data_IF_177875920327
#
_entry.id   IF_177875920327
#
_cell.length_a   1.000
_cell.length_b   1.000
_cell.length_c   1.000
_cell.angle_alpha   90.00
_cell.angle_beta   90.00
_cell.angle_gamma   90.00
#
_symmetry.space_group_name_H-M   'P 1'
#
loop_
_entity.id
_entity.type
_entity.pdbx_description
1 polymer ?
#
# COMPACT_ATOMS: atom_id res chain seq x y z
N UNK A 1 -25.80 34.68 5.80
CA UNK A 1 -25.64 33.10 6.03
C UNK A 1 -25.73 32.41 3.89
N UNK A 2 -24.84 32.11 3.50
CA UNK A 2 -24.28 31.10 2.46
C UNK A 2 -22.99 30.35 2.76
N UNK A 3 -22.60 30.53 3.54
CA UNK A 3 -20.96 30.08 3.92
C UNK A 3 -21.07 28.79 3.94
N UNK A 4 -22.20 28.39 4.48
CA UNK A 4 -22.61 26.79 5.61
C UNK A 4 -22.68 25.64 4.45
N UNK A 5 -23.14 25.83 3.41
CA UNK A 5 -23.41 25.25 2.75
C UNK A 5 -22.44 24.22 1.83
N UNK A 6 -21.03 25.49 1.88
CA UNK A 6 -19.56 25.04 0.85
C UNK A 6 -18.95 24.04 1.90
N UNK A 7 -18.94 23.97 2.89
CA UNK A 7 -18.40 23.17 3.84
C UNK A 7 -18.74 21.83 4.17
N UNK A 8 -19.70 21.49 3.78
CA UNK A 8 -20.73 20.17 4.01
C UNK A 8 -20.40 19.41 2.75
N UNK A 9 -20.49 20.48 1.22
CA UNK A 9 -20.10 19.63 0.38
C UNK A 9 -18.47 18.77 0.49
N UNK A 10 -17.47 19.73 0.71
CA UNK A 10 -15.92 19.52 0.90
C UNK A 10 -16.01 18.46 2.13
N UNK A 11 -16.56 18.25 2.82
CA UNK A 11 -16.26 17.15 4.32
C UNK A 11 -17.00 15.48 3.00
N UNK A 12 -18.05 15.91 2.48
CA UNK A 12 -18.55 14.62 1.41
C UNK A 12 -17.30 14.34 0.60
N UNK A 13 -16.57 15.07 -0.31
CA UNK A 13 -15.50 14.26 -0.95
C UNK A 13 -14.63 13.95 -0.51
N UNK A 14 -14.31 14.10 0.93
CA UNK A 14 -13.01 13.64 1.69
C UNK A 14 -13.14 12.54 2.50
N UNK A 15 -14.56 12.03 2.49
CA UNK A 15 -14.91 10.79 2.87
C UNK A 15 -14.99 9.86 1.90
N UNK A 16 -15.28 9.86 0.82
CA UNK A 16 -14.56 8.64 0.09
C UNK A 16 -13.31 8.02 0.08
N UNK A 17 -12.66 7.70 0.49
CA UNK A 17 -11.01 7.16 0.72
C UNK A 17 -11.02 6.76 -0.34
N UNK A 18 -10.55 6.89 -1.47
CA UNK A 18 -10.39 5.51 -2.69
C UNK A 18 -9.37 4.80 -2.28
N UNK A 19 -9.74 3.68 -2.91
CA UNK A 19 -9.10 2.08 -2.15
C UNK A 19 -7.40 1.90 -2.39
N UNK A 20 -6.39 2.28 -2.01
CA UNK A 20 -5.09 2.38 -2.33
C UNK A 20 -4.93 0.85 -3.61
N UNK A 21 -4.55 1.31 -4.59
CA UNK A 21 -3.75 0.39 -6.10
C UNK A 21 -2.59 -0.07 -5.79
N UNK A 22 -1.97 -1.07 -6.10
CA UNK A 22 -0.71 -1.71 -5.82
C UNK A 22 -0.40 -2.46 -7.41
N UNK A 23 1.07 -2.70 -8.05
CA UNK A 23 0.97 -2.94 -8.80
C UNK A 23 0.86 -4.40 -8.37
N UNK A 24 0.84 -4.94 -9.42
CA UNK A 24 1.32 -6.63 -9.46
C UNK A 24 1.63 -7.18 -9.84
N UNK A 25 2.41 -8.56 -9.85
CA UNK A 25 3.44 -9.40 -10.66
C UNK A 25 3.45 -9.66 -11.88
N UNK A 26 2.54 -9.83 -12.46
CA UNK A 26 2.04 -9.81 -14.11
C UNK A 26 1.88 -8.40 -14.86
N UNK A 27 2.13 -7.43 -14.10
CA UNK A 27 2.30 -5.87 -14.58
C UNK A 27 1.44 -5.28 -14.66
N UNK A 28 -0.04 -5.71 -14.11
CA UNK A 28 -1.15 -4.84 -13.97
C UNK A 28 -0.95 -4.97 -12.43
N UNK A 29 -2.60 -4.04 -12.38
CA UNK A 29 -3.01 -3.22 -10.91
C UNK A 29 -3.89 -4.35 -9.94
N UNK A 30 -3.81 -4.40 -9.21
CA UNK A 30 -5.03 -4.28 -7.70
C UNK A 30 -5.52 -3.39 -7.36
N UNK A 31 -6.28 -3.37 -6.43
CA UNK A 31 -7.71 -2.64 -5.27
C UNK A 31 -7.20 -3.17 -4.28
N UNK A 32 -6.75 -2.90 -3.04
CA UNK A 32 -6.66 -3.09 -1.87
C UNK A 32 -7.54 -2.88 -1.30
N UNK A 33 -8.09 -5.04 -0.25
CA UNK A 33 -9.89 -4.95 -0.58
C UNK A 33 -9.93 -4.08 0.88
N UNK A 34 -9.33 -3.94 1.17
CA UNK A 34 -9.60 -2.98 2.93
C UNK A 34 -8.97 -1.71 3.28
N UNK A 35 -9.26 -1.29 4.63
CA UNK A 35 -8.28 -0.08 4.73
C UNK A 35 -7.24 -0.70 5.80
N UNK A 36 -7.15 -2.26 6.06
CA UNK A 36 -6.10 -2.79 6.94
C UNK A 36 -5.44 -3.14 5.94
N UNK A 37 -5.50 -3.21 4.34
CA UNK A 37 -4.29 -3.82 3.45
C UNK A 37 -3.61 -2.20 2.86
N UNK A 38 -3.09 -1.32 3.99
CA UNK A 38 -2.94 -0.26 3.39
C UNK A 38 -1.25 0.04 2.87
N UNK A 39 -0.64 -0.96 2.91
CA UNK A 39 0.69 -0.81 2.24
C UNK A 39 1.04 -1.95 0.97
N UNK A 40 1.40 -1.37 0.21
CA UNK A 40 2.32 -2.07 -1.80
C UNK A 40 3.18 -2.49 -1.01
N UNK A 41 3.65 -3.33 -1.13
CA UNK A 41 5.10 -4.73 -1.26
C UNK A 41 5.67 -5.21 -2.55
N UNK A 42 7.05 -4.87 -2.52
CA UNK A 42 7.38 -5.51 -3.70
C UNK A 42 8.74 -6.41 -2.64
N UNK A 43 8.58 -7.72 -2.93
CA UNK A 43 9.70 -8.33 -2.26
C UNK A 43 9.79 -9.53 -3.37
N UNK A 44 11.02 -9.37 -3.43
CA UNK A 44 11.81 -10.55 -4.52
C UNK A 44 13.55 -10.80 -3.71
N UNK A 45 13.31 -12.14 -3.45
CA UNK A 45 14.47 -13.33 -3.21
C UNK A 45 14.81 -14.56 -3.39
N UNK A 46 16.08 -14.64 -4.36
CA UNK A 46 16.05 -16.12 -5.21
C UNK A 46 15.08 -16.46 -6.16
N UNK A 47 14.42 -17.41 -5.88
CA UNK A 47 12.90 -17.49 -6.82
C UNK A 47 11.45 -17.15 -6.71
N UNK A 48 11.83 -16.57 -5.65
CA UNK A 48 10.48 -15.80 -4.94
C UNK A 48 10.54 -14.16 -5.07
N UNK A 49 9.25 -13.88 -5.64
CA UNK A 49 8.99 -12.81 -6.53
C UNK A 49 7.61 -12.39 -5.88
N UNK A 50 6.94 -11.41 -5.02
CA UNK A 50 6.17 -11.29 -4.51
C UNK A 50 5.91 -9.25 -4.71
N UNK A 51 4.13 -8.99 -5.75
CA UNK A 51 4.28 -7.33 -6.10
C UNK A 51 2.36 -7.30 -5.66
N UNK A 52 2.46 -6.93 -4.65
CA UNK A 52 0.47 -6.35 -4.65
C UNK A 52 0.22 -5.70 -2.45
N UNK A 53 -0.81 -5.79 -2.95
CA UNK A 53 -1.49 -5.63 -1.31
C UNK A 53 -0.96 -6.07 -0.27
N UNK A 54 -0.41 -5.66 1.00
CA UNK A 54 -0.31 -6.01 2.23
C UNK A 54 -0.93 -5.44 3.45
N UNK A 55 -0.61 -5.75 4.74
CA UNK A 55 -0.84 -4.82 5.93
C UNK A 55 0.21 -4.11 6.38
N UNK A 56 0.21 -3.30 6.76
CA UNK A 56 1.53 -2.51 7.33
C UNK A 56 2.58 -3.18 8.10
N UNK A 57 1.74 -3.93 9.22
CA UNK A 57 2.58 -5.27 10.32
C UNK A 57 3.46 -6.48 9.08
N UNK A 58 3.11 -6.80 7.90
CA UNK A 58 3.53 -7.13 7.39
C UNK A 58 4.96 -6.76 6.84
N UNK A 59 5.08 -5.44 6.45
CA UNK A 59 6.58 -4.65 6.35
C UNK A 59 7.20 -3.94 7.61
N UNK A 60 6.28 -4.52 8.54
CA UNK A 60 6.95 -3.93 9.75
C UNK A 60 7.92 -5.50 9.74
N UNK A 61 7.64 -6.38 9.92
CA UNK A 61 7.76 -7.99 10.55
C UNK A 61 9.16 -8.41 9.30
N UNK A 62 9.01 -8.26 7.85
CA UNK A 62 9.62 -8.54 6.97
C UNK A 62 11.25 -7.47 6.87
N UNK A 63 10.95 -6.06 7.22
CA UNK A 63 11.53 -5.58 7.47
C UNK A 63 12.60 -5.33 8.37
N UNK A 64 12.11 -5.85 9.69
CA UNK A 64 13.09 -6.16 10.73
C UNK A 64 13.97 -7.62 10.43
N UNK A 65 13.12 -8.47 9.70
CA UNK A 65 13.34 -10.18 9.45
C UNK A 65 14.57 -9.61 8.53
N UNK A 66 14.66 -8.76 7.48
CA UNK A 66 15.88 -8.59 6.35
C UNK A 66 16.77 -8.16 6.62
N UNK A 67 16.51 -7.10 7.79
CA UNK A 67 17.43 -6.43 8.37
C UNK A 67 18.79 -7.70 9.38
N UNK A 68 18.08 -8.51 10.25
CA UNK A 68 18.64 -9.35 10.43
C UNK A 68 19.02 -10.56 10.01
N UNK A 69 18.91 -11.13 8.78
CA UNK A 69 19.17 -11.94 7.92
C UNK A 69 20.36 -11.44 7.18
N UNK A 70 20.40 -10.25 6.92
CA UNK A 70 21.55 -9.48 7.00
C UNK A 70 21.66 -10.02 4.95
N UNK A 71 21.39 -10.63 3.98
CA UNK A 71 21.19 -11.18 2.75
C UNK A 71 20.49 -9.85 2.09
N UNK A 72 20.89 -9.81 0.90
CA UNK A 72 21.03 -8.82 0.14
C UNK A 72 19.40 -9.29 -0.55
N UNK A 73 18.29 -7.89 -1.27
CA UNK A 73 17.42 -8.39 -1.32
C UNK A 73 16.48 -7.25 -1.93
N UNK A 74 15.52 -7.79 -2.64
CA UNK A 74 14.31 -6.02 -3.11
C UNK A 74 13.21 -6.57 -2.13
N UNK A 75 13.30 -5.26 -1.01
CA UNK A 75 11.72 -5.36 -0.24
C UNK A 75 11.68 -3.63 -0.28
N UNK A 76 10.35 -2.97 -0.78
CA UNK A 76 9.83 -2.17 -0.76
C UNK A 76 8.61 -2.57 -0.21
N UNK A 77 8.06 -1.15 0.58
CA UNK A 77 6.95 -0.81 1.43
C UNK A 77 7.03 0.40 1.35
N UNK A 78 5.74 0.87 0.66
CA UNK A 78 5.03 2.28 0.70
C UNK A 78 3.42 1.87 0.63
N UNK A 79 2.83 3.41 0.89
CA UNK A 79 1.59 3.25 1.01
C UNK A 79 0.56 4.75 0.01
N UNK A 80 1.76 4.92 -0.99
CA UNK A 80 0.97 5.78 -2.27
C UNK A 80 0.24 4.04 -3.35
N UNK A 81 0.05 5.19 -4.20
CA UNK A 81 -0.58 4.62 -5.43
C UNK A 81 0.28 4.10 -6.25
N UNK A 82 0.21 2.50 -6.87
CA UNK A 82 1.24 1.91 -7.61
C UNK A 82 2.80 2.35 -6.91
N UNK A 83 3.05 2.35 -5.79
CA UNK A 83 4.57 2.36 -5.54
C UNK A 83 5.30 1.46 -5.52
N UNK A 84 4.73 0.18 -5.15
CA UNK A 84 5.53 -0.73 -4.79
C UNK A 84 6.33 -1.57 -6.62
#
# INVERSE_FOLDING_TARGET
MRTTALLILLVVLVSTGEALQCNTLDGGTEECPSDDYNACVHYKYEDVEFMGCRRQRFCDVGKAAIEADGSERTFICCSEDLCN
#
